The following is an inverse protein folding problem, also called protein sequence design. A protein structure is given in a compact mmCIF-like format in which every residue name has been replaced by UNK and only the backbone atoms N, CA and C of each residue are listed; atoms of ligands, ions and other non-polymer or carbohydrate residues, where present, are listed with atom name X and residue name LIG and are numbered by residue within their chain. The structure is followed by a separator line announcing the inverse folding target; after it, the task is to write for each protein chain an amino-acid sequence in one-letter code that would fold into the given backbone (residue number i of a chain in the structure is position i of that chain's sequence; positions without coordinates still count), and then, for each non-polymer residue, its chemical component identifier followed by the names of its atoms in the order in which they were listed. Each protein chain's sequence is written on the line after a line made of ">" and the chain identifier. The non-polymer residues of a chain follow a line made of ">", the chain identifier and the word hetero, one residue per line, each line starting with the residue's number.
data_IF_737096585163
#
_entry.id   IF_737096585163
#
_cell.length_a   1.000
_cell.length_b   1.000
_cell.length_c   1.000
_cell.angle_alpha   90.00
_cell.angle_beta   90.00
_cell.angle_gamma   90.00
#
_symmetry.space_group_name_H-M   'P 1'
#
loop_
_entity.id
_entity.type
_entity.pdbx_description
1 polymer ?
#
# COMPACT_ATOMS: atom_id res chain seq x y z
N UNK A 1 -16.09 -86.83 -1.24
CA UNK A 1 -14.67 -86.55 -1.47
C UNK A 1 -14.08 -85.72 0.08
N UNK A 2 -12.69 -85.89 0.53
CA UNK A 2 -12.09 -85.25 1.17
C UNK A 2 -12.14 -84.77 2.17
N UNK A 3 -12.34 -84.35 3.28
CA UNK A 3 -11.06 -85.24 4.51
C UNK A 3 -10.47 -83.51 5.00
N UNK A 4 -10.77 -83.18 5.94
CA UNK A 4 -9.48 -82.98 6.95
C UNK A 4 -9.04 -81.11 7.17
N UNK A 5 -9.35 -81.17 8.63
CA UNK A 5 -7.88 -80.32 9.10
C UNK A 5 -8.35 -78.54 9.36
N UNK A 6 -8.73 -78.20 10.80
CA UNK A 6 -7.93 -77.23 11.68
C UNK A 6 -6.48 -77.05 11.63
N UNK A 7 -5.67 -76.01 11.41
CA UNK A 7 -5.39 -75.80 12.42
C UNK A 7 -4.98 -74.19 12.66
N UNK A 8 -5.05 -73.80 14.03
CA UNK A 8 -4.73 -73.22 15.09
C UNK A 8 -3.04 -72.46 14.73
N UNK A 9 -2.31 -71.45 14.59
CA UNK A 9 -1.00 -71.55 15.08
C UNK A 9 -1.12 -69.70 15.25
N UNK A 10 -0.19 -69.91 16.82
CA UNK A 10 0.26 -68.23 17.50
C UNK A 10 1.39 -67.46 16.67
N UNK A 11 1.48 -66.56 17.49
CA UNK A 11 2.47 -65.34 17.36
C UNK A 11 3.52 -65.01 16.18
N UNK A 12 3.66 -63.80 15.88
CA UNK A 12 4.72 -63.30 16.20
C UNK A 12 5.01 -61.58 16.21
N UNK A 13 5.09 -61.27 17.20
CA UNK A 13 5.32 -59.72 16.95
C UNK A 13 7.14 -59.41 16.24
N UNK A 14 6.99 -58.53 15.46
CA UNK A 14 8.37 -58.01 15.01
C UNK A 14 8.96 -56.94 16.22
N UNK A 15 10.29 -57.42 16.41
CA UNK A 15 10.94 -56.78 17.62
C UNK A 15 11.55 -55.79 16.60
N UNK A 16 12.14 -54.61 17.39
CA UNK A 16 12.51 -53.57 17.11
C UNK A 16 14.30 -53.65 16.64
N UNK A 17 14.43 -53.39 15.19
CA UNK A 17 15.73 -52.52 14.81
C UNK A 17 16.10 -51.58 15.62
N UNK A 18 17.43 -51.17 16.17
CA UNK A 18 18.01 -49.94 16.63
C UNK A 18 18.84 -49.97 15.19
N UNK A 19 19.09 -48.75 14.94
CA UNK A 19 20.12 -47.81 15.30
C UNK A 19 20.55 -46.95 14.77
N UNK A 20 20.49 -45.62 15.15
CA UNK A 20 21.20 -44.50 14.87
C UNK A 20 21.41 -43.25 13.67
N UNK A 21 20.59 -42.80 13.31
CA UNK A 21 21.33 -41.21 13.27
C UNK A 21 20.24 -40.22 13.64
N UNK A 22 21.09 -39.23 14.33
CA UNK A 22 19.81 -37.60 14.89
C UNK A 22 20.03 -37.02 13.93
N UNK A 23 18.80 -36.36 13.65
CA UNK A 23 18.73 -34.90 13.16
C UNK A 23 17.18 -34.35 14.23
N UNK A 24 17.94 -33.98 14.86
CA UNK A 24 16.12 -33.36 16.29
C UNK A 24 15.69 -32.71 15.24
N UNK A 25 14.52 -32.91 14.95
CA UNK A 25 13.28 -32.30 14.50
C UNK A 25 12.65 -31.59 15.96
N UNK A 26 12.57 -30.49 15.73
CA UNK A 26 12.43 -29.40 17.28
C UNK A 26 10.73 -30.16 17.64
N UNK A 27 10.34 -30.96 18.50
CA UNK A 27 9.12 -31.43 19.16
C UNK A 27 8.34 -29.86 18.90
N UNK A 28 7.03 -30.09 18.51
CA UNK A 28 5.92 -29.01 18.13
C UNK A 28 5.69 -29.11 19.99
N UNK A 29 5.35 -27.74 20.56
CA UNK A 29 4.75 -27.58 22.29
C UNK A 29 3.30 -27.92 22.10
N UNK A 30 3.18 -29.14 22.76
CA UNK A 30 1.88 -29.49 22.99
C UNK A 30 0.63 -28.34 23.51
N UNK A 31 -0.39 -28.69 22.39
CA UNK A 31 -1.03 -27.23 22.23
C UNK A 31 -2.37 -27.65 24.00
N UNK A 32 -2.36 -26.89 24.95
CA UNK A 32 -2.94 -26.74 25.69
C UNK A 32 -4.23 -25.92 25.16
N UNK A 33 -5.47 -26.72 24.85
CA UNK A 33 -7.03 -26.24 24.60
C UNK A 33 -7.04 -25.68 26.01
N UNK A 34 -6.79 -24.41 26.18
CA UNK A 34 -7.94 -23.85 27.04
C UNK A 34 -8.79 -23.15 26.30
N UNK A 35 -10.11 -23.49 26.79
CA UNK A 35 -11.47 -22.86 26.24
C UNK A 35 -11.32 -21.67 26.63
N UNK A 36 -11.06 -20.56 25.71
CA UNK A 36 -11.40 -19.13 25.69
C UNK A 36 -12.51 -18.60 24.80
N UNK A 37 -13.39 -18.21 25.58
CA UNK A 37 -14.69 -17.64 25.24
C UNK A 37 -14.33 -16.91 23.89
N UNK A 38 -15.09 -17.10 23.25
CA UNK A 38 -15.06 -16.06 21.45
C UNK A 38 -15.36 -14.90 22.00
N UNK A 39 -14.56 -13.85 22.69
CA UNK A 39 -14.58 -12.61 22.26
C UNK A 39 -14.04 -12.62 21.21
N UNK A 40 -15.12 -12.17 20.12
CA UNK A 40 -14.17 -11.67 18.63
C UNK A 40 -13.48 -10.61 18.59
N UNK A 41 -12.36 -10.43 17.93
CA UNK A 41 -11.12 -9.40 18.22
C UNK A 41 -11.92 -8.77 17.52
N UNK A 42 -12.43 -7.42 18.34
CA UNK A 42 -12.55 -5.98 17.67
C UNK A 42 -11.84 -6.02 16.36
N UNK A 43 -12.38 -4.79 15.77
CA UNK A 43 -11.30 -4.62 14.48
C UNK A 43 -10.66 -3.76 14.72
N UNK A 44 -9.51 -3.49 14.38
CA UNK A 44 -8.44 -2.21 14.36
C UNK A 44 -8.17 -1.64 13.16
N UNK A 45 -8.43 0.07 13.65
CA UNK A 45 -8.18 0.54 12.35
C UNK A 45 -6.90 1.55 12.94
N UNK A 46 -6.18 1.75 11.85
CA UNK A 46 -5.07 2.71 11.63
C UNK A 46 -5.59 3.18 10.07
N UNK A 47 -4.96 4.69 10.27
CA UNK A 47 -4.95 5.33 9.26
C UNK A 47 -6.30 5.42 8.15
N UNK A 48 -5.79 4.73 7.31
CA UNK A 48 -6.65 4.01 6.11
C UNK A 48 -7.20 2.58 6.30
N UNK A 49 -6.65 2.30 7.13
CA UNK A 49 -6.30 0.41 7.16
C UNK A 49 -7.45 0.11 8.03
N UNK A 50 -8.56 -0.76 8.05
CA UNK A 50 -9.22 -1.43 9.17
C UNK A 50 -8.81 -3.08 9.28
N UNK A 51 -8.08 -3.37 9.93
CA UNK A 51 -7.91 -4.64 9.96
C UNK A 51 -8.86 -5.99 10.76
N UNK A 52 -9.42 -6.86 10.03
CA UNK A 52 -10.57 -7.73 10.98
C UNK A 52 -9.99 -8.98 11.39
N UNK A 53 -8.92 -9.56 10.93
CA UNK A 53 -8.33 -10.38 11.38
C UNK A 53 -7.04 -11.07 10.59
N UNK A 54 -6.13 -11.23 11.21
CA UNK A 54 -4.51 -11.39 11.73
C UNK A 54 -4.06 -12.44 10.72
N UNK A 55 -5.23 -13.12 10.41
CA UNK A 55 -4.74 -15.06 10.25
C UNK A 55 -3.97 -15.80 10.89
N UNK A 56 -3.69 -16.88 10.11
CA UNK A 56 -2.74 -18.42 10.99
C UNK A 56 -1.35 -17.84 10.11
N UNK A 57 0.27 -18.39 10.91
CA UNK A 57 1.26 -17.97 10.39
C UNK A 57 1.83 -19.45 9.53
N UNK A 58 1.98 -19.48 8.44
CA UNK A 58 2.38 -20.85 7.31
C UNK A 58 3.89 -20.39 7.59
N UNK A 59 4.92 -21.43 8.39
CA UNK A 59 5.91 -20.81 8.47
C UNK A 59 6.79 -21.99 7.23
N UNK A 60 5.81 -23.40 6.83
CA UNK A 60 6.35 -24.53 6.23
C UNK A 60 7.15 -24.21 5.02
N UNK A 61 6.57 -22.89 4.33
CA UNK A 61 6.73 -23.08 2.44
C UNK A 61 7.56 -21.43 3.05
N UNK A 62 8.66 -21.52 2.27
CA UNK A 62 9.25 -19.54 2.20
C UNK A 62 7.93 -19.02 1.32
N UNK A 63 6.91 -18.96 0.68
CA UNK A 63 6.33 -18.34 -0.23
C UNK A 63 5.65 -17.59 0.56
N UNK A 64 5.19 -17.78 1.46
CA UNK A 64 4.65 -17.16 3.03
C UNK A 64 5.29 -16.16 3.94
N UNK A 65 6.27 -15.94 2.87
CA UNK A 65 6.90 -14.41 4.15
C UNK A 65 7.74 -13.71 3.01
N UNK A 66 7.97 -12.21 2.64
CA UNK A 66 9.02 -11.66 2.56
C UNK A 66 10.22 -11.21 3.41
N UNK A 67 11.11 -10.77 3.39
CA UNK A 67 11.80 -9.81 4.46
C UNK A 67 11.16 -9.08 5.20
N UNK A 68 10.25 -8.17 4.04
CA UNK A 68 9.24 -7.51 5.07
C UNK A 68 8.27 -7.54 5.30
N UNK A 69 7.40 -8.65 4.98
CA UNK A 69 6.16 -9.58 5.72
C UNK A 69 5.91 -10.83 5.83
N UNK A 70 5.13 -10.76 6.39
CA UNK A 70 4.48 -12.43 7.01
C UNK A 70 2.77 -12.16 5.89
N UNK A 71 3.03 -13.26 5.37
CA UNK A 71 1.44 -13.29 4.87
C UNK A 71 0.55 -14.75 5.40
N UNK A 72 0.19 -14.07 6.51
CA UNK A 72 -0.67 -14.90 7.15
C UNK A 72 -1.87 -15.92 6.58
N UNK A 73 -2.18 -16.83 6.97
CA UNK A 73 -3.82 -17.24 5.66
C UNK A 73 -4.57 -16.62 6.34
N UNK A 74 -5.56 -16.46 6.00
CA UNK A 74 -6.98 -15.91 6.62
C UNK A 74 -6.64 -14.59 7.03
N UNK A 75 -5.90 -13.69 6.56
CA UNK A 75 -5.75 -12.34 6.92
C UNK A 75 -6.81 -11.49 6.26
N UNK A 76 -7.77 -10.40 6.76
CA UNK A 76 -8.57 -9.58 6.06
C UNK A 76 -7.97 -7.99 6.58
N UNK A 77 -8.63 -7.69 5.72
CA UNK A 77 -8.32 -5.83 6.05
C UNK A 77 -8.99 -5.02 5.29
N UNK A 78 -9.44 -4.26 5.20
CA UNK A 78 -10.43 -3.26 4.50
C UNK A 78 -9.14 -1.94 4.04
N UNK A 79 -9.11 -0.99 2.81
CA UNK A 79 -8.27 -0.29 2.78
C UNK A 79 -9.35 1.39 2.18
N UNK A 80 -9.28 2.28 2.38
CA UNK A 80 -9.82 2.93 2.06
C UNK A 80 -8.58 3.43 0.90
N UNK A 81 -9.48 4.00 -0.44
CA UNK A 81 -8.82 4.07 -1.57
C UNK A 81 -9.33 5.16 -2.35
N UNK A 82 -8.77 5.34 -3.89
CA UNK A 82 -9.42 5.77 -4.82
C UNK A 82 -10.37 5.38 -5.97
N UNK A 83 -11.69 4.92 -5.63
CA UNK A 83 -12.63 4.49 -6.92
C UNK A 83 -11.96 4.52 -8.69
N UNK A 84 -11.89 3.09 -8.38
CA UNK A 84 -10.94 2.72 -10.14
C UNK A 84 -12.79 3.16 -10.93
N UNK A 85 -12.85 3.34 -10.89
CA UNK A 85 -14.27 3.81 -11.78
C UNK A 85 -14.68 5.77 -11.83
N UNK A 86 -14.76 5.77 -10.67
CA UNK A 86 -14.85 7.85 -10.06
C UNK A 86 -13.69 7.69 -9.18
N UNK A 87 -12.36 8.46 -9.97
CA UNK A 87 -11.09 8.40 -9.41
C UNK A 87 -11.33 9.94 -8.78
N UNK A 88 -12.56 10.74 -8.44
CA UNK A 88 -12.12 11.56 -7.45
C UNK A 88 -13.46 11.06 -6.20
N UNK A 89 -13.26 10.22 -6.33
CA UNK A 89 -14.63 9.34 -5.06
C UNK A 89 -13.75 8.13 -4.43
N UNK A 90 -13.50 8.43 -3.02
CA UNK A 90 -13.22 7.01 -1.92
C UNK A 90 -14.00 5.76 -2.29
N UNK A 91 -13.22 4.76 -2.59
CA UNK A 91 -14.04 3.56 -1.88
C UNK A 91 -13.12 2.47 -1.30
N UNK A 92 -14.03 1.78 -0.69
CA UNK A 92 -13.40 0.75 0.52
C UNK A 92 -12.95 -0.69 -0.51
N UNK A 93 -11.71 -0.56 -0.30
CA UNK A 93 -11.10 -2.08 -0.89
C UNK A 93 -11.03 -3.22 0.17
N UNK A 94 -11.19 -4.46 0.10
CA UNK A 94 -11.52 -6.38 0.96
C UNK A 94 -9.44 -6.49 0.31
N UNK A 95 -8.84 -6.14 1.29
CA UNK A 95 -7.54 -7.10 0.87
C UNK A 95 -7.68 -8.32 1.65
N UNK A 96 -7.36 -9.42 0.99
CA UNK A 96 -7.55 -10.77 1.60
C UNK A 96 -5.78 -11.38 1.06
N UNK A 97 -5.61 -12.59 2.34
CA UNK A 97 -4.53 -13.63 1.92
C UNK A 97 -4.80 -15.04 1.99
N UNK A 98 -5.40 -16.13 1.07
CA UNK A 98 -5.86 -16.84 0.64
C UNK A 98 -4.75 -18.03 0.45
N UNK A 99 -5.28 -19.44 1.64
CA UNK A 99 -4.43 -20.62 1.22
C UNK A 99 -4.24 -20.97 -0.34
N UNK A 100 -3.91 -21.49 -1.18
CA UNK A 100 -3.43 -21.97 -2.17
C UNK A 100 -2.53 -22.55 -2.56
N UNK A 101 -2.70 -23.89 -1.74
CA UNK A 101 -1.21 -25.11 -2.34
C UNK A 101 -0.20 -24.87 -1.42
N UNK A 102 0.66 -24.33 -2.24
CA UNK A 102 2.18 -23.86 -1.40
C UNK A 102 2.37 -22.82 -1.55
N UNK A 103 2.13 -21.75 -1.88
CA UNK A 103 2.10 -20.43 -2.08
C UNK A 103 0.58 -19.52 -1.81
N UNK A 104 0.32 -18.39 -0.89
CA UNK A 104 -0.84 -17.47 -0.85
C UNK A 104 -1.09 -17.26 -2.24
N UNK A 105 -2.40 -16.73 -1.76
CA UNK A 105 -3.37 -16.25 -3.00
C UNK A 105 -3.94 -15.06 -2.66
N UNK A 106 -3.54 -13.48 -3.24
CA UNK A 106 -4.05 -12.29 -2.76
C UNK A 106 -5.11 -11.72 -3.71
N UNK A 107 -6.11 -11.16 -2.91
CA UNK A 107 -7.40 -10.78 -3.34
C UNK A 107 -7.42 -9.20 -2.88
N UNK A 108 -7.77 -8.45 -4.04
CA UNK A 108 -8.40 -6.98 -3.92
C UNK A 108 -9.69 -7.17 -4.27
N UNK A 109 -11.07 -6.85 -3.63
CA UNK A 109 -12.06 -6.53 -4.33
C UNK A 109 -12.83 -5.10 -3.45
N UNK A 110 -13.23 -4.56 -4.26
CA UNK A 110 -14.38 -3.29 -4.05
C UNK A 110 -15.34 -3.79 -2.69
N UNK A 111 -15.93 -2.60 -2.20
CA UNK A 111 -17.34 -2.56 -1.56
C UNK A 111 -18.37 -3.30 -1.73
N UNK A 112 -18.60 -3.11 -3.01
CA UNK A 112 -19.29 -3.13 -3.60
C UNK A 112 -19.53 -4.08 -5.18
N UNK A 113 -18.36 -5.06 -4.93
CA UNK A 113 -17.98 -6.58 -5.76
C UNK A 113 -18.47 -5.78 -7.12
N UNK A 114 -18.02 -5.16 -7.43
CA UNK A 114 -17.49 -5.03 -9.05
C UNK A 114 -16.53 -4.68 -9.82
N UNK A 115 -15.67 -4.84 -8.81
CA UNK A 115 -13.88 -5.39 -9.21
C UNK A 115 -13.87 -6.13 -7.95
N UNK A 116 -12.97 -7.27 -8.54
CA UNK A 116 -11.76 -8.23 -7.68
C UNK A 116 -10.61 -8.31 -8.80
N UNK A 117 -9.79 -8.54 -8.24
CA UNK A 117 -8.41 -8.71 -8.67
C UNK A 117 -8.14 -10.01 -7.67
N UNK A 118 -7.40 -10.81 -8.09
CA UNK A 118 -6.41 -12.06 -7.57
C UNK A 118 -5.15 -12.24 -8.05
N UNK A 119 -3.91 -12.16 -6.87
CA UNK A 119 -2.78 -12.38 -8.03
C UNK A 119 -2.04 -13.52 -6.81
N UNK A 120 -0.65 -13.76 -7.31
CA UNK A 120 -0.09 -14.19 -7.00
C UNK A 120 0.98 -13.79 -5.76
N UNK A 121 1.48 -12.29 -5.80
CA UNK A 121 1.59 -11.14 -4.93
C UNK A 121 0.67 -10.11 -4.57
N UNK A 122 1.01 -9.69 -3.55
CA UNK A 122 0.39 -8.36 -3.09
C UNK A 122 0.52 -7.21 -4.12
N UNK A 123 1.55 -6.83 -4.70
CA UNK A 123 2.29 -6.05 -5.74
C UNK A 123 1.13 -6.24 -7.44
N UNK A 124 1.51 -7.49 -7.25
CA UNK A 124 0.23 -8.21 -8.64
C UNK A 124 -1.14 -7.43 -8.66
N UNK A 125 -1.36 -7.52 -7.33
CA UNK A 125 -3.36 -7.05 -7.34
C UNK A 125 -3.32 -5.51 -7.19
N UNK A 126 -2.52 -4.78 -6.37
CA UNK A 126 -2.12 -3.36 -6.65
C UNK A 126 -2.06 -3.10 -7.65
N UNK A 127 -0.83 -3.04 -8.58
CA UNK A 127 -0.65 -2.69 -9.78
C UNK A 127 -1.80 -2.66 -10.26
N UNK A 128 -2.47 -4.07 -10.58
CA UNK A 128 -3.67 -4.03 -11.33
C UNK A 128 -4.87 -2.79 -10.85
N UNK A 129 -4.92 -2.90 -9.54
CA UNK A 129 -5.64 -1.69 -9.32
C UNK A 129 -5.37 -0.47 -10.05
N UNK A 130 -3.95 -0.04 -9.30
CA UNK A 130 -3.52 1.49 -10.41
C UNK A 130 -3.48 1.56 -11.77
N UNK A 131 -3.34 0.26 -12.25
CA UNK A 131 -3.25 0.54 -14.12
C UNK A 131 -4.70 1.20 -14.34
N UNK A 132 -6.09 0.61 -13.66
CA UNK A 132 -7.29 0.93 -13.77
C UNK A 132 -7.83 2.63 -13.43
N UNK A 133 -7.15 2.52 -12.56
CA UNK A 133 -7.21 4.41 -12.22
C UNK A 133 -6.18 5.00 -12.93
N UNK A 134 -5.29 5.10 -13.13
CA UNK A 134 -4.44 5.71 -14.14
C UNK A 134 -4.80 5.73 -15.62
N UNK A 135 -5.46 4.52 -16.11
CA UNK A 135 -6.60 4.41 -17.25
C UNK A 135 -7.69 5.86 -17.29
N UNK A 136 -8.17 5.74 -15.96
CA UNK A 136 -9.38 6.77 -16.04
C UNK A 136 -8.91 8.14 -16.05
N UNK A 137 -7.68 8.22 -15.24
CA UNK A 137 -6.71 9.44 -15.25
C UNK A 137 -6.78 9.72 -17.31
N UNK A 138 -6.35 9.09 -17.74
CA UNK A 138 -5.98 9.57 -19.14
C UNK A 138 -4.54 9.92 -19.43
N UNK A 139 -3.68 9.82 -18.12
CA UNK A 139 -2.32 9.79 -17.79
C UNK A 139 -1.27 8.47 -17.17
N UNK A 140 -0.74 7.93 -17.77
CA UNK A 140 -0.39 6.53 -17.63
C UNK A 140 1.04 6.98 -16.59
N UNK A 141 1.34 8.23 -15.98
CA UNK A 141 2.48 8.24 -15.74
C UNK A 141 2.12 8.91 -14.33
N UNK A 142 0.60 8.79 -13.38
CA UNK A 142 0.41 9.57 -12.74
C UNK A 142 1.29 8.63 -11.32
N UNK A 143 0.75 7.35 -11.76
CA UNK A 143 0.94 5.93 -10.66
C UNK A 143 1.88 5.05 -11.21
N UNK A 144 3.02 5.26 -10.98
CA UNK A 144 4.17 4.23 -11.64
C UNK A 144 3.56 2.36 -10.78
N UNK A 145 4.26 1.43 -11.42
CA UNK A 145 3.73 0.34 -10.75
C UNK A 145 4.86 0.25 -9.97
N UNK A 146 4.58 0.48 -8.30
CA UNK A 146 4.92 0.08 -7.34
C UNK A 146 5.44 -1.14 -6.30
N UNK A 147 6.19 -1.09 -5.71
CA UNK A 147 6.58 -2.22 -4.62
C UNK A 147 5.70 -1.88 -3.40
N UNK A 148 4.85 -1.42 -3.63
CA UNK A 148 3.23 -0.86 -1.67
C UNK A 148 2.73 -1.92 -1.66
N UNK A 149 2.29 -3.51 -2.41
CA UNK A 149 1.45 -4.26 -2.40
C UNK A 149 1.32 -4.45 -0.89
N UNK A 150 1.94 -4.58 -0.13
CA UNK A 150 2.41 -5.32 1.04
C UNK A 150 2.08 -3.96 2.01
N UNK A 151 2.40 -2.65 1.71
CA UNK A 151 1.75 -1.72 2.31
C UNK A 151 -0.04 -1.30 1.87
N UNK A 152 -0.24 -1.26 0.93
CA UNK A 152 -1.48 -1.58 0.32
C UNK A 152 -2.36 -2.50 1.29
N UNK A 153 -2.24 -3.56 1.26
CA UNK A 153 -2.78 -4.72 2.08
C UNK A 153 -2.83 -4.17 3.82
N UNK A 154 -1.58 -3.69 3.68
CA UNK A 154 -1.72 -3.33 5.62
C UNK A 154 -0.56 -4.22 6.17
N UNK A 155 -0.16 -5.31 5.45
CA UNK A 155 0.75 -6.28 5.87
C UNK A 155 2.12 -5.42 6.71
N UNK A 156 2.68 -5.01 5.99
CA UNK A 156 3.72 -4.18 6.38
C UNK A 156 3.38 -2.77 7.49
N UNK A 157 2.11 -2.93 7.79
CA UNK A 157 2.15 -1.73 8.88
C UNK A 157 2.87 -2.07 10.34
N UNK A 158 2.86 -1.22 11.29
CA UNK A 158 4.07 -1.51 12.67
C UNK A 158 3.14 -2.37 13.44
N UNK A 159 1.58 -1.76 13.55
CA UNK A 159 1.01 -2.99 13.94
C UNK A 159 1.00 -4.00 14.03
N UNK A 160 0.60 -4.86 11.98
CA UNK A 160 0.75 -5.78 12.17
C UNK A 160 1.46 -6.82 11.92
N UNK A 161 2.77 -6.22 12.02
CA UNK A 161 4.55 -6.87 11.91
C UNK A 161 4.68 -7.02 13.45
N UNK A 162 4.29 -6.13 14.68
CA UNK A 162 4.30 -6.57 15.69
C UNK A 162 3.65 -7.73 16.52
N UNK A 163 2.11 -7.50 15.92
CA UNK A 163 1.57 -8.41 16.24
C UNK A 163 1.82 -10.08 15.51
N UNK A 164 2.03 -10.37 14.16
CA UNK A 164 2.59 -11.62 14.22
C UNK A 164 4.12 -12.19 14.70
N UNK A 165 4.68 -11.00 14.99
CA UNK A 165 5.84 -11.02 15.67
C UNK A 165 5.74 -11.78 16.84
N UNK A 166 4.94 -10.88 18.03
CA UNK A 166 4.52 -11.83 18.96
C UNK A 166 3.72 -13.41 18.99
N UNK A 167 3.38 -13.84 17.97
CA UNK A 167 3.57 -15.20 17.80
C UNK A 167 4.49 -15.67 17.53
N UNK A 168 4.61 -17.00 18.26
CA UNK A 168 5.93 -17.64 18.62
C UNK A 168 5.99 -18.61 16.88
N UNK A 169 5.07 -18.85 16.23
CA UNK A 169 5.30 -19.63 14.29
C UNK A 169 6.23 -18.47 13.71
N UNK A 170 6.23 -16.71 14.05
CA UNK A 170 6.94 -16.27 13.27
C UNK A 170 8.45 -16.41 13.31
N UNK A 171 9.15 -16.82 14.67
CA UNK A 171 10.27 -17.34 14.49
C UNK A 171 10.82 -18.67 13.84
N UNK A 172 9.92 -18.78 13.12
CA UNK A 172 10.48 -20.11 12.22
C UNK A 172 9.88 -19.49 10.57
N UNK A 173 10.00 -18.70 10.74
CA UNK A 173 10.28 -17.76 9.20
C UNK A 173 10.99 -17.61 8.70
N UNK A 174 12.16 -18.33 8.42
CA UNK A 174 13.36 -17.77 8.50
C UNK A 174 13.85 -16.90 7.70
N UNK A 175 13.74 -16.40 6.60
CA UNK A 175 13.33 -14.95 5.71
C UNK A 175 12.89 -14.13 6.00
N UNK A 176 12.25 -13.76 6.68
CA UNK A 176 11.44 -12.63 7.65
C UNK A 176 12.67 -11.57 8.77
N UNK A 177 12.58 -10.65 8.61
CA UNK A 177 13.27 -9.31 9.05
C UNK A 177 12.55 -9.25 10.14
N UNK A 178 12.26 -9.18 10.93
CA UNK A 178 11.83 -8.53 12.08
C UNK A 178 12.26 -7.01 12.46
N UNK A 179 11.25 -6.54 12.62
CA UNK A 179 11.80 -4.67 12.94
C UNK A 179 11.58 -4.56 14.06
N UNK A 180 12.10 -4.09 15.00
CA UNK A 180 12.57 -3.82 16.22
C UNK A 180 11.83 -2.74 16.49
N UNK A 181 12.32 -1.60 15.86
CA UNK A 181 11.96 -0.15 16.07
C UNK A 181 10.97 0.28 14.49
N UNK A 182 10.71 1.18 15.03
CA UNK A 182 9.39 1.75 13.72
C UNK A 182 10.03 3.37 14.00
N UNK A 183 10.78 3.82 12.54
CA UNK A 183 10.98 4.47 12.14
C UNK A 183 9.60 5.69 11.81
N UNK A 184 9.46 6.76 12.63
CA UNK A 184 8.29 7.55 12.44
C UNK A 184 8.05 8.32 11.82
N UNK A 185 9.40 8.66 11.15
CA UNK A 185 9.48 9.45 9.52
C UNK A 185 9.23 8.62 8.66
N UNK A 186 9.64 7.60 8.84
CA UNK A 186 9.26 6.48 6.93
C UNK A 186 7.91 6.22 7.13
N UNK A 187 7.42 6.25 8.53
CA UNK A 187 5.86 5.60 8.65
C UNK A 187 4.91 6.64 7.99
N UNK A 188 5.31 7.66 8.26
CA UNK A 188 4.66 9.22 7.90
C UNK A 188 4.99 9.47 6.09
N UNK A 189 6.25 9.10 5.74
CA UNK A 189 6.48 9.28 4.48
C UNK A 189 5.55 8.20 3.49
N UNK A 190 5.81 6.81 4.00
CA UNK A 190 4.90 5.52 3.25
C UNK A 190 3.21 6.04 3.41
N UNK A 191 2.44 6.42 4.54
CA UNK A 191 1.08 6.78 4.80
C UNK A 191 0.61 7.53 3.74
N UNK A 192 1.87 8.76 3.07
CA UNK A 192 1.34 9.58 2.06
C UNK A 192 1.86 9.57 1.03
N UNK A 193 2.39 8.26 0.91
CA UNK A 193 2.48 8.04 -1.05
C UNK A 193 0.91 7.72 -1.12
N UNK A 194 1.33 8.46 -2.81
CA UNK A 194 0.27 8.57 -3.54
C UNK A 194 -0.44 6.92 -4.01
N UNK A 195 0.47 6.17 -3.88
CA UNK A 195 -0.36 4.70 -4.67
C UNK A 195 -1.52 3.64 -3.18
N UNK A 196 -1.04 4.57 -2.06
CA UNK A 196 -1.63 3.52 -1.19
C UNK A 196 -2.24 4.61 0.00
N UNK A 197 -2.44 5.74 -0.44
CA UNK A 197 -3.05 7.03 0.40
C UNK A 197 -3.88 7.69 -0.57
N UNK A 198 -5.18 7.83 -0.24
CA UNK A 198 -6.08 8.75 -1.24
C UNK A 198 -5.88 9.92 -1.15
N UNK A 199 -5.43 10.70 0.35
CA UNK A 199 -4.84 12.36 0.30
C UNK A 199 -3.68 12.40 -0.66
N UNK A 200 -2.45 11.18 -0.27
CA UNK A 200 -1.26 11.17 -1.48
C UNK A 200 -1.71 11.52 -2.92
N UNK A 201 -2.58 10.70 -3.33
CA UNK A 201 -3.50 10.27 -4.68
C UNK A 201 -4.46 11.98 -5.04
N UNK A 202 -5.08 12.32 -4.11
CA UNK A 202 -5.37 13.89 -4.42
C UNK A 202 -4.66 14.62 -4.65
N UNK A 203 -3.76 14.85 -3.78
CA UNK A 203 -2.38 15.80 -3.71
C UNK A 203 -2.00 15.52 -5.11
N UNK A 204 -1.35 13.98 -5.98
CA UNK A 204 -0.62 14.28 -6.94
C UNK A 204 -1.46 14.31 -8.11
N UNK A 205 -2.45 14.20 -8.34
CA UNK A 205 -3.58 14.33 -9.28
C UNK A 205 -3.56 15.48 -9.23
N UNK A 206 -3.97 16.46 -8.20
CA UNK A 206 -4.15 17.99 -8.45
C UNK A 206 -2.87 18.69 -8.68
N UNK A 207 -1.73 18.26 -8.76
CA UNK A 207 -0.57 18.97 -9.03
C UNK A 207 0.00 18.16 -10.33
N UNK A 208 -0.97 17.25 -11.39
CA UNK A 208 -1.12 16.73 -12.40
C UNK A 208 -1.81 17.24 -13.21
N UNK A 209 -2.72 18.32 -12.71
CA UNK A 209 -3.80 19.39 -13.72
C UNK A 209 -5.16 17.79 -13.58
N UNK A 210 -4.90 16.95 -12.60
CA UNK A 210 -6.31 16.52 -12.39
C UNK A 210 -7.32 16.86 -11.73
N UNK A 211 -8.57 17.62 -12.39
CA UNK A 211 -9.39 18.19 -11.49
C UNK A 211 -9.70 17.60 -10.29
N UNK A 212 -9.43 17.89 -9.46
CA UNK A 212 -9.72 17.25 -8.04
C UNK A 212 -10.98 17.40 -7.07
N UNK A 213 -11.39 16.79 -6.02
CA UNK A 213 -12.12 16.77 -4.89
C UNK A 213 -12.42 18.09 -4.42
N UNK A 214 -11.72 19.35 -4.42
CA UNK A 214 -12.04 20.70 -4.30
C UNK A 214 -12.94 21.03 -4.68
N UNK A 215 -12.88 20.84 -6.04
CA UNK A 215 -13.66 21.42 -7.72
C UNK A 215 -14.85 20.46 -7.26
N UNK A 216 -14.78 19.37 -7.23
CA UNK A 216 -16.25 18.48 -6.75
C UNK A 216 -16.89 18.85 -5.97
N UNK A 217 -16.22 19.27 -4.84
CA UNK A 217 -17.21 20.11 -3.39
C UNK A 217 -17.74 21.11 -3.76
N UNK A 218 -16.94 22.09 -4.37
CA UNK A 218 -17.15 23.32 -4.41
C UNK A 218 -18.27 22.87 -6.20
N UNK A 219 -18.10 22.29 -7.17
CA UNK A 219 -19.76 22.28 -7.73
C UNK A 219 -20.88 21.56 -7.20
N UNK A 220 -20.57 20.65 -6.34
CA UNK A 220 -21.60 19.92 -5.53
C UNK A 220 -22.52 21.16 -4.85
N UNK A 221 -22.06 22.22 -3.90
CA UNK A 221 -22.46 23.10 -3.16
C UNK A 221 -22.91 24.37 -4.31
N UNK A 222 -22.27 24.31 -5.80
CA UNK A 222 -22.71 25.66 -6.30
C UNK A 222 -22.60 25.38 -7.41
N UNK A 223 -23.13 25.32 -8.44
CA UNK A 223 -22.99 24.39 -9.68
C UNK A 223 -22.55 25.20 -10.55
N UNK A 224 -22.36 26.63 -10.14
CA UNK A 224 -21.78 27.70 -11.39
C UNK A 224 -20.33 28.21 -10.67
N UNK A 225 -19.85 26.91 -9.84
CA UNK A 225 -18.76 27.84 -9.22
C UNK A 225 -17.33 27.35 -10.11
N UNK A 226 -16.46 28.51 -10.89
CA UNK A 226 -15.33 28.05 -11.47
C UNK A 226 -14.22 28.10 -10.41
N UNK A 227 -13.39 26.72 -10.63
CA UNK A 227 -12.41 26.28 -9.56
C UNK A 227 -11.29 27.00 -10.53
N UNK A 228 -10.20 27.93 -10.17
CA UNK A 228 -8.98 28.50 -10.57
C UNK A 228 -8.38 27.95 -10.20
N UNK A 229 -7.12 27.20 -10.45
CA UNK A 229 -6.11 26.83 -9.81
C UNK A 229 -5.06 27.58 -9.69
N UNK A 230 -4.32 27.75 -8.44
CA UNK A 230 -3.06 28.81 -8.69
C UNK A 230 -2.59 29.04 -9.30
N UNK A 231 -1.60 30.54 -9.70
CA UNK A 231 -0.96 30.70 -10.94
C UNK A 231 0.15 29.77 -10.66
N UNK A 232 0.99 29.30 -9.44
CA UNK A 232 2.32 28.41 -9.45
C UNK A 232 1.85 27.34 -10.03
N UNK A 233 0.67 26.68 -9.91
CA UNK A 233 0.18 25.17 -9.94
C UNK A 233 0.26 25.22 -11.84
N UNK A 234 -0.27 25.95 -12.29
CA UNK A 234 -0.11 26.32 -14.01
C UNK A 234 0.90 26.97 -14.52
N UNK A 235 1.86 27.44 -13.52
CA UNK A 235 3.35 27.32 -14.18
C UNK A 235 4.31 26.43 -14.17
N UNK A 236 3.88 25.44 -13.45
CA UNK A 236 4.18 24.06 -12.79
C UNK A 236 4.20 23.09 -14.29
N UNK A 237 2.62 22.89 -14.61
CA UNK A 237 2.48 22.19 -15.59
C UNK A 237 3.13 22.63 -16.73
N UNK A 238 2.72 23.79 -17.32
CA UNK A 238 3.40 24.33 -18.38
C UNK A 238 5.50 23.98 -18.57
N UNK A 239 6.11 23.93 -17.14
CA UNK A 239 7.04 23.72 -17.15
C UNK A 239 7.10 22.10 -17.03
N UNK A 240 6.55 21.47 -16.51
CA UNK A 240 6.51 19.92 -16.55
C UNK A 240 6.70 19.23 -17.87
N UNK A 241 5.26 20.08 -18.55
CA UNK A 241 5.06 19.10 -20.31
C UNK A 241 6.61 19.75 -21.05
N UNK A 242 6.88 21.11 -20.68
CA UNK A 242 7.94 21.53 -21.55
C UNK A 242 9.00 20.50 -21.35
N UNK A 243 9.62 20.24 -20.32
CA UNK A 243 10.47 19.56 -19.88
C UNK A 243 10.29 17.79 -20.16
N UNK A 244 9.07 17.47 -20.18
CA UNK A 244 8.89 15.88 -20.65
C UNK A 244 8.85 15.76 -22.00
N UNK A 245 8.23 16.59 -22.51
CA UNK A 245 8.49 16.74 -24.50
C UNK A 245 9.45 16.94 -24.57
N UNK A 246 10.53 17.97 -24.35
CA UNK A 246 12.03 17.90 -24.83
C UNK A 246 12.97 16.44 -24.36
N UNK A 247 12.73 16.03 -23.18
CA UNK A 247 13.55 14.61 -22.52
C UNK A 247 12.86 13.48 -23.62
N UNK A 248 11.52 13.39 -24.01
CA UNK A 248 10.53 12.34 -24.59
C UNK A 248 11.54 12.36 -26.04
N UNK A 249 11.98 13.47 -26.99
CA UNK A 249 12.17 13.91 -28.14
C UNK A 249 13.67 13.73 -28.21
N UNK A 250 14.70 13.61 -26.64
CA UNK A 250 15.96 13.08 -26.78
C UNK A 250 16.29 11.57 -26.78
N UNK A 251 15.66 11.64 -26.08
CA UNK A 251 15.65 9.69 -25.83
C UNK A 251 15.32 9.27 -27.07
N UNK A 252 14.19 9.54 -27.57
CA UNK A 252 13.54 9.07 -28.92
C UNK A 252 14.49 9.05 -30.03
N UNK A 253 15.87 9.76 -29.70
CA UNK A 253 16.60 10.35 -31.20
C UNK A 253 17.63 9.00 -30.98
N UNK A 254 18.12 8.85 -29.32
CA UNK A 254 19.51 8.56 -28.82
C UNK A 254 19.54 6.63 -29.28
N UNK A 255 20.30 6.01 -29.70
CA UNK A 255 20.70 4.49 -29.89
C UNK A 255 21.44 4.13 -28.57
N UNK A 256 22.55 5.39 -28.54
CA UNK A 256 23.59 4.81 -27.57
C UNK A 256 23.23 4.92 -26.30
N UNK A 257 23.54 3.38 -25.63
CA UNK A 257 22.92 3.50 -24.19
C UNK A 257 23.57 4.00 -22.89
N UNK A 258 25.11 4.78 -23.35
CA UNK A 258 25.41 5.86 -22.72
C UNK A 258 25.20 6.91 -22.73
N UNK A 259 24.71 7.02 -23.82
CA UNK A 259 24.10 8.48 -23.85
C UNK A 259 22.60 8.65 -23.51
N UNK A 260 21.67 7.40 -22.95
CA UNK A 260 20.32 7.35 -22.55
C UNK A 260 20.73 7.33 -21.31
N UNK A 261 21.66 7.08 -20.74
CA UNK A 261 22.32 7.33 -18.75
C UNK A 261 22.34 8.47 -18.43
N UNK A 262 23.03 9.40 -19.32
CA UNK A 262 23.03 11.14 -19.33
C UNK A 262 22.03 11.96 -19.52
N UNK A 263 21.02 11.30 -20.33
CA UNK A 263 19.93 12.19 -20.55
C UNK A 263 18.48 11.45 -19.23
N UNK A 264 18.94 10.35 -19.21
CA UNK A 264 18.04 9.97 -17.75
C UNK A 264 18.83 10.73 -16.31
N UNK A 265 20.15 10.83 -15.94
CA UNK A 265 20.72 12.07 -15.13
C UNK A 265 20.39 13.28 -15.71
N UNK A 266 20.50 14.16 -16.67
CA UNK A 266 19.55 15.09 -17.10
C UNK A 266 18.52 15.22 -16.24
N UNK A 267 17.35 14.43 -16.77
CA UNK A 267 16.18 14.33 -16.49
C UNK A 267 15.65 14.59 -14.96
N UNK A 268 16.54 13.85 -14.19
CA UNK A 268 16.83 14.21 -12.64
C UNK A 268 17.09 15.19 -12.55
N UNK A 269 18.17 15.73 -12.88
CA UNK A 269 18.44 17.13 -12.10
C UNK A 269 17.36 18.43 -12.64
N UNK A 270 16.47 18.17 -13.61
CA UNK A 270 15.57 18.99 -13.89
C UNK A 270 14.09 19.03 -13.22
N UNK A 271 13.94 17.72 -12.97
CA UNK A 271 13.05 17.30 -11.47
C UNK A 271 13.25 18.20 -10.62
N UNK A 272 14.61 17.98 -10.09
CA UNK A 272 15.12 18.73 -8.69
C UNK A 272 14.67 20.17 -9.15
N UNK A 273 15.33 21.18 -9.90
CA UNK A 273 15.09 22.20 -10.58
C UNK A 273 13.54 22.22 -10.72
N UNK A 274 12.76 21.65 -11.38
CA UNK A 274 11.30 22.20 -11.21
C UNK A 274 10.76 21.82 -9.50
N UNK A 275 11.53 20.81 -8.93
CA UNK A 275 11.20 20.86 -7.31
C UNK A 275 11.41 22.45 -6.59
N UNK A 276 13.04 22.95 -6.51
CA UNK A 276 13.31 24.19 -6.21
C UNK A 276 12.15 25.65 -6.91
N UNK A 277 11.83 25.21 -8.08
CA UNK A 277 11.37 26.52 -8.58
C UNK A 277 9.49 26.60 -7.95
N UNK A 278 9.33 25.40 -7.79
CA UNK A 278 8.17 24.99 -6.85
C UNK A 278 7.85 25.67 -5.33
N UNK A 279 9.23 25.09 -4.72
CA UNK A 279 8.97 25.92 -3.12
C UNK A 279 9.69 27.36 -3.32
N UNK A 280 10.79 28.11 -4.25
CA UNK A 280 10.85 29.42 -4.18
C UNK A 280 9.47 30.39 -4.59
N UNK A 281 8.95 29.78 -5.93
CA UNK A 281 7.51 30.39 -5.81
C UNK A 281 6.28 30.19 -4.78
N UNK A 282 6.07 29.04 -4.50
CA UNK A 282 5.49 29.17 -2.94
C UNK A 282 5.53 29.83 -2.24
N UNK A 283 6.71 30.03 -1.88
CA UNK A 283 7.35 30.86 -0.66
C UNK A 283 6.98 32.11 -1.15
N UNK A 284 7.30 32.66 -2.41
CA UNK A 284 7.00 34.21 -2.77
C UNK A 284 5.29 34.59 -2.96
N UNK A 285 4.49 33.84 -2.90
CA UNK A 285 3.24 33.62 -2.88
C UNK A 285 2.88 33.64 -1.89
N UNK A 286 3.01 33.01 -0.97
CA UNK A 286 2.90 33.10 0.70
C UNK A 286 3.38 34.55 1.38
N UNK A 287 4.60 35.07 1.30
CA UNK A 287 5.25 36.32 1.05
C UNK A 287 3.95 37.42 0.96
N UNK A 288 3.70 37.31 -0.10
CA UNK A 288 2.85 38.66 -0.90
C UNK A 288 1.42 38.26 -0.34
N UNK A 289 1.04 37.24 -0.23
CA UNK A 289 -0.26 36.75 0.47
C UNK A 289 -0.31 37.74 2.31
N UNK A 290 0.72 37.38 3.12
CA UNK A 290 1.21 37.63 4.35
C UNK A 290 1.28 39.28 3.91
N UNK A 291 2.05 39.83 3.42
CA UNK A 291 2.27 40.97 3.21
C UNK A 291 0.73 42.12 2.99
N UNK A 292 0.04 41.58 2.00
CA UNK A 292 -1.34 42.11 1.74
C UNK A 292 -2.15 41.75 2.89
N UNK A 293 -2.53 40.26 3.48
CA UNK A 293 -3.14 40.47 5.02
C UNK A 293 -2.68 41.05 6.06
N UNK A 294 -1.61 41.84 5.90
CA UNK A 294 -1.10 42.74 6.65
C UNK A 294 -1.67 44.14 6.42
N UNK A 295 -1.24 44.32 5.31
CA UNK A 295 -1.92 45.60 4.89
C UNK A 295 -3.73 45.67 4.79
N UNK A 296 -4.28 44.43 5.20
CA UNK A 296 -6.15 44.28 4.81
C UNK A 296 -6.35 44.52 6.10
N UNK A 297 -5.52 43.92 7.51
CA UNK A 297 -5.57 44.03 8.62
C UNK A 297 -5.53 45.41 9.22
N UNK A 298 -4.79 45.82 8.69
CA UNK A 298 -4.11 47.45 9.02
C UNK A 298 -5.28 48.66 8.64
N UNK A 299 -5.42 47.99 7.27
CA UNK A 299 -6.78 49.44 6.90
C UNK A 299 -8.64 48.69 7.18
N UNK A 300 -8.65 47.49 7.59
CA UNK A 300 -9.82 47.18 8.32
C UNK A 300 -9.54 46.75 9.80
N UNK A 301 -9.18 47.29 10.77
CA UNK A 301 -9.24 46.38 11.77
C UNK A 301 -9.98 45.34 12.90
N UNK A 302 -11.44 45.62 12.43
CA UNK A 302 -12.80 45.23 12.23
C UNK A 302 -12.67 43.65 12.15
N UNK A 303 -11.27 43.59 11.00
CA UNK A 303 -11.70 41.84 9.93
C UNK A 303 -10.22 41.12 11.05
N UNK A 304 -9.62 41.99 11.92
CA UNK A 304 -8.71 40.76 12.91
C UNK A 304 -9.36 40.14 13.97
N UNK A 305 -10.85 40.77 14.73
CA UNK A 305 -11.82 40.06 15.51
C UNK A 305 -12.63 38.85 15.06
N UNK A 306 -12.80 38.44 13.93
CA UNK A 306 -13.51 37.35 13.42
C UNK A 306 -12.93 35.76 13.37
N UNK A 307 -12.97 34.81 14.55
CA UNK A 307 -12.51 33.92 14.52
C UNK A 307 -12.03 33.09 15.68
N UNK A 308 -13.08 33.71 16.84
CA UNK A 308 -13.02 32.45 18.17
C UNK A 308 -14.91 31.57 17.40
N UNK A 309 -14.68 30.98 16.87
CA UNK A 309 -15.94 29.59 16.63
C UNK A 309 -15.87 29.16 17.84
N UNK A 310 -16.85 29.50 18.40
CA UNK A 310 -17.69 28.66 19.55
C UNK A 310 -18.46 27.71 18.53
#
# INVERSE_FOLDING_TARGET
>A
MVNVNQIKVNKSYPKKKGNINGVNKPKCPYSNHKNYISETPKPVTIGEVTIFNFGQIVYDTPFYYSDCAIYSVGYYATRTYAHFRNIYSKCTYHCKVMKSGSSPRFEIMDHDKHFKVTGLSTDECHNHLLSLINKMLGNDDLMFATNNGDRFFGLSLPLVRHKLQENPESKFCTGYIPQLQVDIEEEIVAENDPSVSFEGYDGAANINGVYSRAQVRLKSKQKLATYIHPASHNLYLVLKDAMNSSTEQIILRIKNKDEIFKVNYLKVHMEVFLLINKVVFIYKILETVNFVLKVLQSSYPELSTTGSLK
#
